data_IF_681130384073
#
_entry.id   IF_681130384073
#
_cell.length_a   1.000
_cell.length_b   1.000
_cell.length_c   1.000
_cell.angle_alpha   90.00
_cell.angle_beta   90.00
_cell.angle_gamma   90.00
#
_symmetry.space_group_name_H-M   'P 1'
#
loop_
_entity.id
_entity.type
_entity.pdbx_description
1 polymer ?
#
# COMPACT_ATOMS: atom_id res chain seq x y z
N UNK A 1 -20.25 -6.96 -38.11
CA UNK A 1 -19.64 -8.16 -37.89
C UNK A 1 -19.25 -8.37 -36.52
N UNK A 2 -20.33 -8.52 -35.60
CA UNK A 2 -19.82 -8.91 -34.24
C UNK A 2 -19.27 -10.63 -33.80
N UNK A 3 -18.03 -10.23 -33.46
CA UNK A 3 -17.71 -11.32 -32.97
C UNK A 3 -18.10 -11.36 -31.64
N UNK A 4 -19.08 -12.17 -31.36
CA UNK A 4 -19.18 -13.12 -30.43
C UNK A 4 -17.93 -14.10 -29.96
N UNK A 5 -16.76 -13.42 -29.35
CA UNK A 5 -16.18 -14.33 -28.41
C UNK A 5 -16.56 -14.74 -27.39
N UNK A 6 -17.17 -15.94 -26.91
CA UNK A 6 -17.06 -16.90 -25.28
C UNK A 6 -16.14 -16.02 -24.68
N UNK A 7 -16.50 -15.08 -23.84
CA UNK A 7 -15.77 -14.64 -22.70
C UNK A 7 -16.03 -15.71 -21.41
N UNK A 8 -14.88 -16.02 -20.70
CA UNK A 8 -14.97 -16.81 -19.50
C UNK A 8 -15.47 -15.76 -18.70
N UNK A 9 -16.50 -16.16 -18.43
CA UNK A 9 -16.73 -14.71 -16.76
C UNK A 9 -16.83 -15.53 -15.52
N UNK A 10 -16.28 -14.10 -14.64
CA UNK A 10 -15.93 -14.45 -12.98
C UNK A 10 -17.03 -14.70 -12.33
N UNK A 11 -17.08 -15.81 -11.31
CA UNK A 11 -18.69 -16.26 -10.80
C UNK A 11 -18.88 -15.06 -9.71
N UNK A 12 -18.02 -14.75 -9.19
CA UNK A 12 -17.64 -13.59 -8.27
C UNK A 12 -17.77 -12.09 -7.98
N UNK A 13 -18.03 -11.91 -9.72
CA UNK A 13 -17.49 -10.50 -9.83
C UNK A 13 -17.81 -9.99 -11.09
N UNK A 14 -18.11 -9.02 -11.87
CA UNK A 14 -18.70 -8.49 -13.41
C UNK A 14 -17.77 -8.72 -14.11
N UNK A 15 -16.35 -9.56 -13.78
CA UNK A 15 -15.03 -9.64 -14.81
C UNK A 15 -15.40 -10.44 -15.58
N UNK A 16 -14.73 -9.95 -17.05
CA UNK A 16 -14.92 -11.11 -18.17
C UNK A 16 -13.75 -11.39 -18.84
N UNK A 17 -13.09 -12.18 -19.24
CA UNK A 17 -11.80 -12.90 -19.61
C UNK A 17 -11.84 -13.67 -20.85
N UNK A 18 -10.51 -13.02 -21.99
CA UNK A 18 -10.82 -14.14 -23.58
C UNK A 18 -10.08 -15.01 -23.07
N UNK A 19 -9.42 -15.82 -22.25
CA UNK A 19 -8.64 -17.20 -21.88
C UNK A 19 -8.94 -17.08 -20.77
N UNK A 20 -9.40 -18.64 -20.42
CA UNK A 20 -9.22 -19.38 -19.23
C UNK A 20 -8.49 -19.76 -17.77
N UNK A 21 -6.91 -19.88 -18.51
CA UNK A 21 -6.00 -19.21 -17.68
C UNK A 21 -6.39 -17.89 -16.80
N UNK A 22 -6.59 -16.71 -17.82
CA UNK A 22 -6.92 -15.49 -17.05
C UNK A 22 -7.73 -15.30 -15.69
N UNK A 23 -8.82 -15.94 -16.61
CA UNK A 23 -9.85 -16.28 -15.29
C UNK A 23 -9.49 -16.85 -14.33
N UNK A 24 -8.85 -18.56 -13.99
CA UNK A 24 -8.36 -18.99 -13.14
C UNK A 24 -7.22 -18.27 -12.36
N UNK A 25 -6.51 -17.29 -12.89
CA UNK A 25 -5.12 -16.24 -12.28
C UNK A 25 -6.26 -15.10 -11.38
N UNK A 26 -7.20 -14.63 -12.12
CA UNK A 26 -8.04 -13.82 -11.63
C UNK A 26 -8.95 -14.64 -10.34
N UNK A 27 -9.19 -15.77 -10.35
CA UNK A 27 -10.67 -16.33 -9.14
C UNK A 27 -9.49 -16.27 -7.73
N UNK A 28 -7.79 -16.59 -8.08
CA UNK A 28 -7.30 -16.35 -6.94
C UNK A 28 -7.30 -15.30 -5.92
N UNK A 29 -7.30 -14.08 -6.44
CA UNK A 29 -7.74 -12.87 -5.78
C UNK A 29 -8.74 -12.24 -4.62
N UNK A 30 -10.13 -13.78 -5.52
CA UNK A 30 -11.09 -13.86 -4.51
C UNK A 30 -10.92 -14.71 -3.27
N UNK A 31 -9.94 -14.64 -3.09
CA UNK A 31 -9.70 -15.58 -2.33
C UNK A 31 -8.61 -14.84 -1.46
N UNK A 32 -8.82 -13.88 -0.11
CA UNK A 32 -8.37 -12.90 0.14
C UNK A 32 -6.91 -13.43 1.40
N UNK A 33 -7.61 -14.83 2.23
CA UNK A 33 -6.68 -15.71 2.74
C UNK A 33 -5.57 -16.38 1.99
N UNK A 34 -5.28 -16.31 0.41
CA UNK A 34 -3.93 -17.05 -0.01
C UNK A 34 -2.89 -16.42 -0.49
N UNK A 35 -3.75 -15.05 -0.97
CA UNK A 35 -2.77 -14.12 -1.54
C UNK A 35 -2.22 -13.11 -0.34
N UNK A 36 -0.76 -12.90 -0.23
CA UNK A 36 -0.20 -11.83 0.76
C UNK A 36 -0.69 -10.69 0.16
N UNK A 37 -0.86 -9.52 1.10
CA UNK A 37 -1.09 -8.12 0.64
C UNK A 37 0.26 -7.53 0.88
N UNK A 38 1.33 -6.75 -0.02
CA UNK A 38 2.22 -6.21 -0.54
C UNK A 38 1.97 -4.74 1.32
N UNK A 39 3.10 -5.15 2.16
CA UNK A 39 3.16 -4.08 3.32
C UNK A 39 4.06 -2.57 2.60
N UNK A 40 3.78 -2.44 1.35
CA UNK A 40 4.47 -0.99 0.55
C UNK A 40 3.38 -0.72 0.26
N UNK A 41 2.77 -1.30 -1.01
CA UNK A 41 2.03 -0.33 -2.01
C UNK A 41 0.65 -1.38 -1.42
N UNK A 42 0.40 -1.92 -0.26
CA UNK A 42 -1.02 -2.78 -0.11
C UNK A 42 -1.86 -3.31 -1.01
N UNK A 43 -1.32 -3.74 -2.40
CA UNK A 43 -1.76 -4.33 -3.61
C UNK A 43 -1.67 -6.07 -2.94
N UNK A 44 -2.40 -6.51 -3.44
CA UNK A 44 -2.73 -8.12 -3.50
C UNK A 44 -1.85 -8.86 -4.49
N UNK A 45 -1.06 -9.74 -3.94
CA UNK A 45 0.10 -10.32 -4.94
C UNK A 45 -0.74 -11.51 -5.17
N UNK A 46 0.22 -12.22 -6.10
CA UNK A 46 -0.03 -13.64 -5.72
C UNK A 46 0.85 -14.45 -5.15
N UNK A 47 1.18 -15.71 -4.56
CA UNK A 47 2.57 -16.16 -3.80
C UNK A 47 3.55 -16.21 -4.39
N UNK A 48 3.12 -16.68 -5.78
CA UNK A 48 4.41 -16.91 -6.93
C UNK A 48 5.06 -15.86 -7.15
N UNK A 49 4.01 -14.32 -7.31
CA UNK A 49 4.61 -13.24 -8.20
C UNK A 49 5.27 -12.37 -6.92
N UNK A 50 5.17 -12.96 -5.51
CA UNK A 50 5.70 -11.54 -4.56
C UNK A 50 7.13 -11.64 -5.35
N UNK A 51 7.98 -12.36 -5.21
CA UNK A 51 9.77 -12.12 -5.12
C UNK A 51 10.09 -11.39 -6.69
N UNK A 52 9.59 -11.38 -7.69
CA UNK A 52 9.14 -10.42 -8.96
C UNK A 52 8.78 -9.15 -8.39
N UNK A 53 7.63 -8.74 -7.59
CA UNK A 53 6.93 -7.87 -7.32
C UNK A 53 7.63 -7.10 -6.80
N UNK A 54 7.93 -7.80 -5.33
CA UNK A 54 9.86 -7.22 -4.66
C UNK A 54 10.80 -6.41 -5.78
N UNK A 55 10.85 -6.72 -6.45
CA UNK A 55 12.42 -6.24 -7.43
C UNK A 55 11.19 -4.85 -7.96
N UNK A 56 9.91 -5.19 -8.55
CA UNK A 56 9.90 -3.61 -9.54
C UNK A 56 8.41 -3.16 -8.46
N UNK A 57 8.19 -3.45 -7.25
CA UNK A 57 7.60 -2.55 -6.38
C UNK A 57 8.64 -1.88 -6.28
N UNK A 58 8.10 -0.34 -5.48
CA UNK A 58 8.70 0.73 -5.55
C UNK A 58 9.28 0.60 -3.95
N UNK A 59 10.51 0.14 -4.10
CA UNK A 59 11.18 -1.05 -3.16
C UNK A 59 12.68 0.29 -2.22
N UNK A 60 12.26 0.57 -1.14
CA UNK A 60 12.62 1.75 -0.47
C UNK A 60 12.64 2.95 -0.37
N UNK A 61 11.29 3.40 0.04
CA UNK A 61 10.87 5.00 -0.10
C UNK A 61 12.30 6.03 0.40
N UNK A 62 12.49 6.88 0.19
CA UNK A 62 14.12 7.76 0.81
C UNK A 62 13.57 8.65 0.94
N UNK A 63 13.96 9.18 2.24
CA UNK A 63 13.56 10.59 2.86
C UNK A 63 14.19 11.75 1.64
N UNK A 64 12.81 12.77 1.77
CA UNK A 64 12.61 13.71 0.83
C UNK A 64 13.93 15.04 1.20
N UNK A 65 14.72 15.55 0.84
CA UNK A 65 15.46 16.02 1.16
C UNK A 65 15.32 17.70 1.48
N UNK A 66 13.58 17.83 1.11
CA UNK A 66 13.10 19.18 1.77
C UNK A 66 12.15 18.91 2.29
N UNK A 67 11.02 18.11 2.93
CA UNK A 67 10.11 18.18 3.77
C UNK A 67 10.02 16.56 4.73
N UNK A 68 11.55 15.80 4.16
CA UNK A 68 11.68 14.58 5.47
C UNK A 68 10.71 13.23 5.06
N UNK A 69 9.88 13.25 4.32
CA UNK A 69 8.91 12.40 4.16
C UNK A 69 9.44 10.98 3.36
N UNK A 70 9.08 9.78 3.46
CA UNK A 70 9.64 8.93 2.65
C UNK A 70 8.88 8.99 1.55
N UNK A 71 9.86 8.65 0.73
CA UNK A 71 8.74 8.87 -0.59
C UNK A 71 9.06 7.80 -1.38
N UNK A 72 8.28 6.97 -1.71
CA UNK A 72 8.20 5.38 -2.57
C UNK A 72 8.97 5.96 -4.53
N UNK A 73 10.13 5.65 -4.99
CA UNK A 73 10.99 6.29 -6.45
C UNK A 73 9.44 6.32 -7.18
N UNK A 74 8.61 5.86 -7.67
CA UNK A 74 7.74 6.30 -8.54
C UNK A 74 6.69 7.35 -8.06
N UNK A 75 6.66 7.93 -7.42
CA UNK A 75 6.29 9.20 -6.82
C UNK A 75 6.78 10.13 -6.69
N UNK A 76 8.40 9.93 -6.43
CA UNK A 76 9.18 11.11 -6.32
C UNK A 76 9.08 12.01 -7.55
N UNK A 77 8.58 11.78 -9.18
CA UNK A 77 8.70 12.73 -9.97
C UNK A 77 7.29 13.83 -9.76
N UNK A 78 6.28 13.61 -8.83
CA UNK A 78 5.40 14.21 -8.75
C UNK A 78 4.99 14.46 -7.37
N UNK A 79 6.08 14.03 -6.37
CA UNK A 79 6.22 14.19 -4.89
C UNK A 79 7.06 16.12 -5.04
N UNK A 80 8.30 15.66 -5.52
CA UNK A 80 9.48 16.86 -6.27
C UNK A 80 8.25 18.07 -6.72
N UNK A 81 7.40 17.76 -7.61
CA UNK A 81 6.35 19.26 -8.37
C UNK A 81 5.66 19.42 -7.03
N UNK A 82 5.21 18.79 -6.50
CA UNK A 82 4.08 19.26 -5.16
C UNK A 82 4.49 19.40 -3.90
N UNK A 83 5.87 19.20 -3.53
CA UNK A 83 6.72 19.18 -2.51
C UNK A 83 6.16 20.01 -1.73
N UNK A 84 5.61 20.07 -0.12
CA UNK A 84 5.35 20.97 0.38
C UNK A 84 6.90 21.72 1.06
N UNK A 85 6.72 23.05 1.12
CA UNK A 85 7.59 23.40 1.71
C UNK A 85 8.87 22.64 3.09
N UNK A 86 10.08 23.27 3.17
CA UNK A 86 10.19 21.91 4.24
C UNK A 86 9.68 21.89 5.80
N UNK A 87 9.85 20.96 6.51
CA UNK A 87 8.87 20.70 7.50
C UNK A 87 9.02 21.63 8.13
N UNK A 88 8.00 22.26 8.45
CA UNK A 88 7.62 23.97 9.52
C UNK A 88 8.68 22.94 10.79
N UNK A 89 8.97 24.31 11.33
CA UNK A 89 9.70 23.89 12.98
C UNK A 89 9.08 22.42 13.68
N UNK A 90 7.45 22.84 13.58
CA UNK A 90 6.38 22.10 14.12
C UNK A 90 6.27 20.65 13.09
N UNK A 91 6.26 18.99 13.94
CA UNK A 91 5.99 18.35 13.44
C UNK A 91 4.53 17.89 13.24
N UNK A 92 4.16 17.35 11.64
CA UNK A 92 2.33 16.80 11.62
C UNK A 92 2.30 15.41 11.88
N UNK A 93 1.00 15.41 12.68
CA UNK A 93 0.10 14.00 12.64
C UNK A 93 0.04 13.48 11.33
N UNK A 94 0.81 12.38 10.89
CA UNK A 94 0.01 11.65 9.33
C UNK A 94 -1.32 11.09 9.34
N UNK A 95 -1.85 11.47 10.39
CA UNK A 95 -3.34 11.08 10.80
C UNK A 95 -4.23 11.96 10.51
N UNK A 96 -4.07 12.91 11.52
CA UNK A 96 -5.22 14.20 11.34
C UNK A 96 -4.81 15.46 10.76
N UNK A 97 -2.99 15.49 10.31
CA UNK A 97 -2.47 17.15 10.17
C UNK A 97 -2.18 17.78 10.92
N UNK A 98 -2.59 17.71 12.24
CA UNK A 98 -1.99 18.72 13.26
C UNK A 98 -0.88 18.57 13.79
N UNK A 99 0.07 19.97 14.01
CA UNK A 99 1.33 20.06 13.94
C UNK A 99 1.67 20.56 15.46
N UNK A 100 2.88 19.72 15.34
CA UNK A 100 3.28 19.61 16.91
C UNK A 100 4.85 20.11 17.08
N UNK A 101 5.23 20.97 17.83
CA UNK A 101 6.87 21.65 18.11
C UNK A 101 7.76 20.28 19.01
N UNK A 102 7.43 19.26 19.20
CA UNK A 102 7.86 17.74 19.57
C UNK A 102 7.87 16.55 19.09
N UNK A 103 8.62 15.70 19.06
CA UNK A 103 8.42 14.09 18.51
C UNK A 103 7.16 13.92 19.79
N UNK A 104 7.47 13.86 21.01
CA UNK A 104 7.51 13.84 22.30
C UNK A 104 5.39 14.07 23.03
N UNK A 105 5.20 14.98 22.51
CA UNK A 105 4.12 15.66 22.46
C UNK A 105 3.14 15.00 21.18
N UNK A 106 4.29 14.82 19.87
CA UNK A 106 3.37 14.38 18.89
C UNK A 106 3.23 12.66 19.15
N UNK A 107 3.82 12.16 19.66
CA UNK A 107 3.91 10.60 20.44
C UNK A 107 2.35 10.90 21.45
N UNK A 108 2.28 11.71 22.57
CA UNK A 108 1.02 11.77 23.30
C UNK A 108 0.07 11.80 22.77
N UNK A 109 -0.03 12.84 21.55
CA UNK A 109 -1.10 12.81 20.51
C UNK A 109 -1.78 11.87 19.85
N UNK A 110 -0.77 11.35 19.17
CA UNK A 110 -1.22 10.01 18.65
C UNK A 110 -1.59 8.80 19.46
N UNK A 111 -1.02 8.45 20.92
CA UNK A 111 -1.06 7.58 21.75
C UNK A 111 -2.80 7.95 22.32
N UNK A 112 -3.12 9.16 22.62
CA UNK A 112 -4.32 9.73 23.20
C UNK A 112 -5.63 9.88 22.52
N UNK A 113 -5.46 10.35 20.99
CA UNK A 113 -6.45 10.73 20.00
C UNK A 113 -6.37 9.64 19.10
N UNK A 114 -5.30 8.69 18.47
CA UNK A 114 -5.05 8.03 17.86
C UNK A 114 -5.03 6.59 18.12
N UNK A 115 -5.32 6.78 19.06
CA UNK A 115 -5.30 4.83 20.31
C UNK A 115 -5.46 3.90 19.02
N UNK A 116 -5.08 3.51 18.04
CA UNK A 116 -5.40 2.73 16.79
C UNK A 116 -4.82 0.91 17.54
N UNK A 117 -5.29 0.38 17.97
CA UNK A 117 -4.74 -1.10 18.57
C UNK A 117 -4.87 -2.02 17.52
N UNK A 118 -3.56 -2.22 16.40
CA UNK A 118 -3.80 -3.76 16.19
C UNK A 118 -3.06 -4.72 17.26
N UNK A 119 -4.16 -5.45 17.42
CA UNK A 119 -3.56 -6.64 18.34
C UNK A 119 -2.06 -7.57 17.35
N UNK A 120 -1.65 -7.02 17.45
CA UNK A 120 -0.06 -7.48 17.21
C UNK A 120 0.06 -8.88 18.16
N UNK A 121 -0.78 -9.93 17.82
CA UNK A 121 -0.74 -11.54 18.21
C UNK A 121 0.70 -11.61 18.65
N UNK A 122 1.25 -11.41 19.74
CA UNK A 122 2.96 -12.32 20.53
C UNK A 122 2.13 -13.50 20.25
N UNK A 123 3.44 -13.93 18.95
CA UNK A 123 3.58 -15.15 18.69
C UNK A 123 5.30 -15.20 18.59
N UNK A 124 5.92 -15.29 19.43
CA UNK A 124 7.58 -15.67 19.88
C UNK A 124 7.49 -17.18 19.67
N UNK A 125 8.20 -17.51 18.70
CA UNK A 125 8.51 -19.30 18.50
C UNK A 125 9.11 -19.09 19.74
N UNK A 126 9.39 -19.98 20.50
CA UNK A 126 10.02 -20.79 21.13
C UNK A 126 11.48 -20.65 21.10
#
# INVERSE_FOLDING_TARGET
MSTDTALFRCPDCSASFTLKPSLNTHTRFHCPKRNPVCRLCRHRILRAEVEGHLQICPSHPSPCKRCGILVPEIVWPWHTMTCPAPLPDDLPCLTCFDSFKSPEILQRHVASKHPYIPELETTMPT
#
